data_IF_431026163665
#
_entry.id   IF_431026163665
#
_cell.length_a   1.000
_cell.length_b   1.000
_cell.length_c   1.000
_cell.angle_alpha   90.00
_cell.angle_beta   90.00
_cell.angle_gamma   90.00
#
_symmetry.space_group_name_H-M   'P 1'
#
loop_
_entity.id
_entity.type
_entity.pdbx_description
1 polymer ?
#
# COMPACT_ATOMS: atom_id res chain seq x y z
N UNK A 1 -6.09 -3.80 -14.67
CA UNK A 1 -5.86 -4.95 -13.79
C UNK A 1 -5.87 -6.46 -14.59
N UNK A 2 -5.37 -7.56 -14.97
CA UNK A 2 -5.49 -8.53 -15.31
C UNK A 2 -6.59 -9.29 -14.49
N UNK A 3 -7.24 -10.39 -15.01
CA UNK A 3 -7.06 -11.61 -14.61
C UNK A 3 -6.21 -13.12 -15.05
N UNK A 4 -6.37 -13.66 -14.24
CA UNK A 4 -5.26 -14.64 -14.63
C UNK A 4 -5.58 -16.01 -14.29
N UNK A 5 -5.85 -17.16 -15.18
CA UNK A 5 -6.13 -18.77 -15.04
C UNK A 5 -5.80 -19.44 -13.62
N UNK A 6 -4.74 -19.16 -13.43
CA UNK A 6 -3.94 -20.03 -12.54
C UNK A 6 -4.20 -21.34 -12.18
N UNK A 7 -4.42 -22.04 -13.09
CA UNK A 7 -4.63 -23.25 -13.45
C UNK A 7 -5.59 -23.65 -12.74
N UNK A 8 -6.57 -22.78 -12.51
CA UNK A 8 -8.26 -23.31 -12.43
C UNK A 8 -9.12 -24.03 -13.49
N UNK A 9 -9.79 -24.34 -13.61
CA UNK A 9 -10.74 -24.96 -14.33
C UNK A 9 -11.66 -23.99 -15.25
N UNK A 10 -11.78 -23.84 -17.08
CA UNK A 10 -12.47 -23.33 -17.67
C UNK A 10 -14.05 -22.87 -17.20
N UNK A 11 -14.20 -23.01 -16.13
CA UNK A 11 -15.46 -22.38 -15.53
C UNK A 11 -15.35 -21.79 -14.70
N UNK A 12 -13.77 -21.36 -14.44
CA UNK A 12 -14.11 -20.30 -13.03
C UNK A 12 -12.89 -19.11 -13.20
N UNK A 13 -14.06 -18.10 -12.55
CA UNK A 13 -13.72 -16.81 -12.48
C UNK A 13 -12.07 -16.67 -12.44
N UNK A 14 -10.78 -16.30 -13.52
CA UNK A 14 -9.77 -15.85 -13.34
C UNK A 14 -9.39 -15.02 -11.83
N UNK A 15 -7.82 -15.19 -11.74
CA UNK A 15 -7.73 -14.17 -10.13
C UNK A 15 -7.04 -13.08 -10.55
N UNK A 16 -7.29 -11.95 -9.31
CA UNK A 16 -6.34 -11.14 -9.90
C UNK A 16 -4.95 -11.35 -10.09
N UNK A 17 -4.11 -11.05 -11.13
CA UNK A 17 -3.16 -11.17 -10.83
C UNK A 17 -1.64 -10.58 -9.81
N UNK A 18 -2.21 -9.44 -8.97
CA UNK A 18 -1.63 -9.13 -7.85
C UNK A 18 -2.45 -9.53 -7.04
N UNK A 19 -1.82 -10.03 -5.84
CA UNK A 19 -3.01 -10.66 -4.84
C UNK A 19 -4.23 -9.44 -4.38
N UNK A 20 -4.95 -9.77 -4.12
CA UNK A 20 -5.84 -8.69 -3.04
C UNK A 20 -5.14 -7.93 -2.42
N UNK A 21 -4.31 -8.75 -1.27
CA UNK A 21 -4.04 -8.28 0.09
C UNK A 21 -2.93 -7.29 -0.45
N UNK A 22 -2.24 -7.19 -1.20
CA UNK A 22 -1.18 -6.56 -1.47
C UNK A 22 -1.74 -4.80 -1.54
N UNK A 23 -3.05 -4.96 -2.88
CA UNK A 23 -3.76 -4.05 -3.39
C UNK A 23 -4.30 -2.94 -1.87
N UNK A 24 -5.25 -3.96 -1.27
CA UNK A 24 -5.48 -3.80 0.09
C UNK A 24 -5.12 -3.01 1.32
N UNK A 25 -3.55 -3.44 1.87
CA UNK A 25 -2.56 -2.95 2.23
C UNK A 25 -2.13 -2.05 1.89
N UNK A 26 -1.67 -1.72 0.49
CA UNK A 26 -1.07 -0.28 0.11
C UNK A 26 -2.22 0.71 0.07
N UNK A 27 -3.63 0.22 0.22
CA UNK A 27 -4.54 1.30 -0.03
C UNK A 27 -4.83 1.99 1.62
N UNK A 28 -4.87 0.81 2.42
CA UNK A 28 -5.14 1.40 3.75
C UNK A 28 -3.69 1.47 4.55
N UNK A 29 -2.62 1.29 4.38
CA UNK A 29 -1.92 2.53 4.68
C UNK A 29 -1.53 3.65 3.49
N UNK A 30 -1.66 3.85 2.71
CA UNK A 30 -1.55 5.18 2.53
C UNK A 30 -2.74 6.05 2.74
N UNK A 31 -4.54 5.78 3.13
CA UNK A 31 -4.95 5.91 3.91
C UNK A 31 -4.68 6.49 5.44
N UNK A 32 -4.16 5.63 5.89
CA UNK A 32 -3.58 5.80 7.71
C UNK A 32 -2.49 6.79 7.67
N UNK A 33 -1.61 7.31 7.06
CA UNK A 33 -0.79 7.42 6.73
C UNK A 33 -0.57 8.52 5.69
N UNK A 34 -1.66 9.03 5.52
CA UNK A 34 -1.74 10.47 4.63
C UNK A 34 -1.77 11.51 5.60
N UNK A 35 -0.80 12.20 4.93
CA UNK A 35 -0.85 14.06 5.78
C UNK A 35 -2.00 14.56 5.32
N UNK A 36 -3.13 14.77 6.31
CA UNK A 36 -4.06 15.00 6.26
C UNK A 36 -4.10 16.75 5.96
N UNK A 37 -3.07 17.44 6.57
CA UNK A 37 -2.69 19.03 6.43
C UNK A 37 -2.78 19.10 5.16
N UNK A 38 -2.19 18.15 4.00
CA UNK A 38 -1.87 18.37 2.59
C UNK A 38 -3.24 18.42 2.05
N UNK A 39 -3.79 19.66 1.43
CA UNK A 39 -4.94 19.49 0.31
C UNK A 39 -4.91 19.22 -1.05
N UNK A 40 -4.43 17.49 -1.04
CA UNK A 40 -4.31 16.91 -2.04
C UNK A 40 -4.89 15.48 -2.10
N UNK A 41 -5.66 14.74 -2.85
CA UNK A 41 -5.92 13.25 -2.70
C UNK A 41 -4.48 12.51 -2.75
N UNK A 42 -5.52 11.23 -2.42
CA UNK A 42 -4.28 9.94 -2.59
C UNK A 42 -4.32 9.77 -4.45
N UNK A 43 -3.35 9.03 -4.82
CA UNK A 43 -3.93 8.89 -6.50
C UNK A 43 -3.05 7.47 -6.98
N UNK A 44 -4.21 6.96 -7.35
CA UNK A 44 -3.64 5.78 -7.60
C UNK A 44 -3.99 5.48 -9.87
N UNK A 45 -2.30 5.31 -9.84
CA UNK A 45 -2.63 5.11 -11.41
C UNK A 45 -2.24 3.52 -11.52
N UNK A 46 -2.93 2.98 -12.65
CA UNK A 46 -2.62 1.53 -13.19
C UNK A 46 -2.15 2.30 -14.92
N UNK A 47 -0.89 1.04 -14.72
CA UNK A 47 -0.70 1.08 -16.11
C UNK A 47 -0.48 -0.59 -16.80
N UNK A 48 0.13 -0.76 -17.89
CA UNK A 48 -0.10 -2.00 -18.17
C UNK A 48 1.00 -2.77 -17.75
N UNK A 49 2.06 -1.99 -16.86
CA UNK A 49 3.67 -3.19 -15.76
C UNK A 49 3.32 -3.02 -15.02
N UNK A 50 2.42 -1.83 -14.24
CA UNK A 50 2.76 -1.65 -12.80
C UNK A 50 1.45 -0.81 -12.31
N UNK A 51 1.35 -0.51 -10.78
CA UNK A 51 0.43 -0.04 -10.52
C UNK A 51 1.12 1.21 -9.25
N UNK A 52 0.67 2.14 -9.37
CA UNK A 52 1.51 3.52 -8.56
C UNK A 52 0.31 4.21 -7.61
N UNK A 53 0.52 4.08 -6.20
CA UNK A 53 0.07 4.22 -5.26
C UNK A 53 0.86 5.92 -4.61
N UNK A 54 0.02 7.13 -4.63
CA UNK A 54 0.50 7.91 -3.94
C UNK A 54 0.08 8.61 -3.63
N UNK A 55 0.55 8.88 -2.09
CA UNK A 55 0.29 9.56 -0.53
C UNK A 55 0.60 10.81 -0.60
N UNK A 56 0.02 12.19 -0.25
CA UNK A 56 0.32 13.40 0.39
C UNK A 56 1.01 13.20 1.79
N UNK A 57 2.70 13.65 2.02
CA UNK A 57 2.94 13.42 2.68
C UNK A 57 4.25 12.56 2.59
N UNK A 58 5.58 12.51 2.54
CA UNK A 58 6.56 11.74 2.85
C UNK A 58 6.36 10.75 4.33
N UNK A 59 7.66 9.92 4.67
CA UNK A 59 7.98 9.29 5.97
C UNK A 59 7.95 10.35 7.09
N UNK A 60 7.12 9.94 8.04
CA UNK A 60 6.97 10.80 9.51
C UNK A 60 8.33 10.86 10.26
N UNK A 61 8.90 11.79 10.73
CA UNK A 61 10.03 11.95 11.58
C UNK A 61 11.39 11.52 10.96
N UNK A 62 11.86 10.27 11.25
CA UNK A 62 13.45 9.97 10.99
C UNK A 62 13.19 8.16 10.38
N UNK A 63 11.65 8.15 10.27
CA UNK A 63 11.21 7.06 9.65
C UNK A 63 11.95 6.78 7.90
N UNK A 64 12.55 5.52 7.71
CA UNK A 64 12.69 5.28 6.58
C UNK A 64 12.23 3.97 5.60
N UNK A 65 12.59 3.73 4.17
CA UNK A 65 12.01 2.80 3.91
C UNK A 65 11.96 1.57 4.47
N UNK A 66 13.79 1.72 4.81
CA UNK A 66 14.30 0.39 5.20
C UNK A 66 13.20 -0.26 6.92
N UNK A 67 13.33 0.76 7.56
CA UNK A 67 12.22 0.79 8.81
C UNK A 67 10.62 0.45 8.24
N UNK A 68 10.39 0.73 7.47
CA UNK A 68 9.00 0.23 7.25
C UNK A 68 8.88 -1.32 6.61
N UNK A 69 9.75 -1.85 5.65
CA UNK A 69 10.07 -2.81 4.99
C UNK A 69 10.41 -3.81 6.22
N UNK A 70 11.01 -3.47 7.32
CA UNK A 70 10.70 -3.75 8.77
C UNK A 70 9.68 -4.36 9.55
N UNK A 71 8.46 -3.38 8.97
CA UNK A 71 7.47 -3.13 9.81
C UNK A 71 7.62 -2.17 10.95
N UNK A 72 8.33 -1.26 11.26
CA UNK A 72 8.36 -0.19 11.47
C UNK A 72 7.30 0.61 11.31
N UNK A 73 6.48 1.23 12.31
CA UNK A 73 5.38 2.19 11.52
C UNK A 73 5.35 3.37 13.10
N UNK A 74 4.88 4.79 12.41
CA UNK A 74 4.83 5.39 13.51
C UNK A 74 3.23 6.28 13.00
N UNK A 75 2.52 6.33 13.89
CA UNK A 75 1.28 6.73 13.71
C UNK A 75 1.09 8.17 13.93
N UNK A 76 0.61 8.69 12.43
CA UNK A 76 0.44 9.93 12.36
C UNK A 76 -0.92 10.71 13.07
N UNK A 77 -1.62 9.59 13.06
CA UNK A 77 -3.08 10.51 13.53
C UNK A 77 -3.75 8.95 14.54
N UNK A 78 -3.48 8.97 15.65
CA UNK A 78 -3.57 8.16 16.62
C UNK A 78 -5.27 7.98 16.62
N UNK A 79 -6.18 9.06 16.80
CA UNK A 79 -7.56 8.88 16.66
C UNK A 79 -8.11 7.94 14.79
N UNK A 80 -7.42 8.73 13.99
CA UNK A 80 -7.87 7.41 12.92
C UNK A 80 -7.35 6.45 12.86
N UNK A 81 -6.19 5.99 13.32
CA UNK A 81 -5.84 4.80 13.24
C UNK A 81 -6.66 3.70 14.34
N UNK A 82 -7.33 4.47 15.23
CA UNK A 82 -8.00 4.12 16.07
C UNK A 82 -9.80 3.43 15.96
N UNK A 83 -9.88 4.03 15.18
CA UNK A 83 -11.19 4.08 14.56
C UNK A 83 -10.93 3.03 12.77
N UNK A 84 -9.60 3.37 12.35
CA UNK A 84 -9.80 1.81 11.19
C UNK A 84 -9.51 0.23 11.68
N UNK A 85 -9.17 -0.10 12.66
CA UNK A 85 -9.21 -1.38 13.21
C UNK A 85 -10.73 -1.81 12.99
N UNK A 86 -11.81 -1.25 13.38
CA UNK A 86 -12.86 -1.30 13.44
C UNK A 86 -13.76 -1.21 11.63
N UNK A 87 -13.01 -0.30 10.78
CA UNK A 87 -13.83 0.00 9.80
C UNK A 87 -13.00 -0.36 8.37
N UNK A 88 -11.93 -0.71 8.40
CA UNK A 88 -10.89 -1.19 7.71
C UNK A 88 -10.37 -2.51 8.01
N UNK A 89 -10.11 -3.15 6.43
CA UNK A 89 -8.96 -4.46 7.18
C UNK A 89 -7.86 -4.21 7.50
N UNK A 90 -7.83 -3.81 8.51
CA UNK A 90 -6.43 -3.09 9.28
C UNK A 90 -6.36 -3.69 10.65
N UNK A 91 -5.39 -4.37 10.74
CA UNK A 91 -5.34 -5.12 11.92
C UNK A 91 -4.11 -4.56 13.24
N UNK A 92 -3.53 -3.04 13.11
CA UNK A 92 -2.71 -2.40 14.12
C UNK A 92 -1.29 -2.72 13.93
N UNK A 93 -1.42 -4.09 14.00
CA UNK A 93 0.18 -4.72 14.12
C UNK A 93 1.65 -4.65 13.50
N UNK A 94 1.50 -2.97 12.68
CA UNK A 94 3.21 -2.73 11.88
C UNK A 94 3.16 -4.25 10.83
N UNK A 95 2.54 -5.19 10.28
CA UNK A 95 2.79 -6.19 9.81
C UNK A 95 1.90 -6.55 8.40
N UNK A 96 1.70 -5.45 8.10
CA UNK A 96 0.76 -5.25 6.77
C UNK A 96 1.68 -4.88 5.22
N UNK A 97 2.66 -4.33 5.73
CA UNK A 97 3.82 -4.10 4.43
C UNK A 97 4.22 -5.85 4.41
N UNK A 98 4.85 -6.19 5.26
CA UNK A 98 5.37 -7.57 5.40
C UNK A 98 4.56 -9.05 4.91
N UNK A 99 3.14 -8.63 5.02
CA UNK A 99 2.35 -9.11 4.51
C UNK A 99 2.12 -9.32 3.15
N UNK A 100 2.15 -8.03 2.60
CA UNK A 100 2.08 -7.70 1.05
C UNK A 100 3.34 -8.27 0.39
N UNK A 101 4.64 -7.55 1.02
CA UNK A 101 5.72 -8.39 0.60
C UNK A 101 5.89 -9.53 0.56
N UNK A 102 5.73 -10.87 1.45
CA UNK A 102 5.35 -12.09 0.87
C UNK A 102 4.46 -12.80 0.49
N UNK A 103 3.04 -11.56 -0.29
CA UNK A 103 2.45 -12.14 -1.32
C UNK A 103 3.09 -11.95 -2.74
N UNK A 104 3.57 -10.62 -2.80
CA UNK A 104 4.45 -9.89 -4.04
C UNK A 104 5.66 -9.56 -3.55
N UNK A 105 6.65 -9.94 -3.76
CA UNK A 105 8.09 -9.35 -3.82
C UNK A 105 8.06 -8.31 -4.84
N UNK A 106 7.57 -8.20 -5.50
CA UNK A 106 7.74 -7.13 -6.68
C UNK A 106 6.95 -5.57 -6.27
N UNK A 107 7.10 -5.08 -4.93
CA UNK A 107 6.26 -3.65 -4.44
C UNK A 107 7.62 -2.80 -4.06
N UNK A 108 7.82 -1.84 -4.85
CA UNK A 108 9.07 -0.63 -4.21
C UNK A 108 8.33 0.71 -3.65
N UNK A 109 9.43 1.33 -2.71
CA UNK A 109 8.81 2.03 -1.85
C UNK A 109 9.20 3.72 -1.98
N UNK A 110 9.30 4.43 -2.70
CA UNK A 110 9.82 6.04 -2.55
C UNK A 110 9.25 7.12 -1.56
N UNK A 111 9.97 7.29 -1.19
CA UNK A 111 9.63 8.59 -0.33
C UNK A 111 10.35 9.96 -0.57
N UNK A 112 9.51 10.71 -1.53
CA UNK A 112 10.27 11.71 -2.17
C UNK A 112 9.83 13.49 -1.46
N UNK A 113 11.26 13.95 -0.66
CA UNK A 113 10.75 14.81 0.44
C UNK A 113 10.82 16.06 -0.65
N UNK A 114 11.56 16.23 -1.48
CA UNK A 114 11.20 17.37 -2.34
C UNK A 114 10.06 17.53 -2.81
N UNK A 115 8.90 16.79 -3.46
CA UNK A 115 7.87 16.66 -3.57
C UNK A 115 6.74 16.69 -2.47
N UNK A 116 7.11 16.14 -1.48
CA UNK A 116 6.41 16.01 -0.24
C UNK A 116 5.23 14.87 -0.42
N UNK A 117 5.51 14.05 -1.10
CA UNK A 117 4.90 12.68 -1.45
C UNK A 117 5.50 10.95 -1.34
N UNK A 118 4.71 10.36 -0.64
CA UNK A 118 4.95 8.66 -0.25
C UNK A 118 4.11 7.87 -1.82
N UNK A 119 5.21 7.73 -2.36
CA UNK A 119 5.26 6.64 -3.66
C UNK A 119 5.21 5.03 -3.45
N UNK A 120 4.32 4.31 -3.60
CA UNK A 120 4.44 2.88 -3.66
C UNK A 120 4.38 2.01 -5.32
N UNK A 121 4.70 1.56 -5.77
CA UNK A 121 5.09 1.05 -7.13
C UNK A 121 4.79 -0.52 -6.85
N UNK A 122 3.99 -1.13 -7.53
CA UNK A 122 3.69 -2.74 -7.32
C UNK A 122 3.46 -2.67 -9.29
N UNK A 123 5.02 -3.56 -9.67
CA UNK A 123 5.31 -4.07 -10.82
C UNK A 123 4.31 -5.33 -10.94
N UNK A 124 3.74 -5.32 -11.94
CA UNK A 124 3.32 -6.57 -12.50
C UNK A 124 4.07 -7.81 -12.83
N UNK A 125 4.03 -9.15 -13.27
CA UNK A 125 4.74 -10.22 -13.81
C UNK A 125 4.32 -10.47 -15.02
#
# INVERSE_FOLDING_TARGET
>A
MRRVQQGQSVNSLGKLEIPKIVIEEMIVNALLHRDYFISAPIRVFMFDNRIEIISPGGLPNNLTIENIRHGISNMRNPVLVSHAIHLLPYRGLGTGIRRAYKAWQAIDFIDDRDGNKFKVIISQQ
#
